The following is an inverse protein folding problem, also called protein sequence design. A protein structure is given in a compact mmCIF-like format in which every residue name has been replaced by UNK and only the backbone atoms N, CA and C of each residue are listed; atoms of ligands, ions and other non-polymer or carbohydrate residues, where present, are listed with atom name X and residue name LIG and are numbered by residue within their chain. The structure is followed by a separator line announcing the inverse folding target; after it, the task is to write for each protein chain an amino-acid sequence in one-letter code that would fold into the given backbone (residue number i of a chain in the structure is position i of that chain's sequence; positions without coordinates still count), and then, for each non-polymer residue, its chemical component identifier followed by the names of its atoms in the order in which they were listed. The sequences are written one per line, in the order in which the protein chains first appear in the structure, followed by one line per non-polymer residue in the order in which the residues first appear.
data_IF_416492448043
#
_entry.id   IF_416492448043
#
_cell.length_a   1.000
_cell.length_b   1.000
_cell.length_c   1.000
_cell.angle_alpha   90.00
_cell.angle_beta   90.00
_cell.angle_gamma   90.00
#
_symmetry.space_group_name_H-M   'P 1'
#
loop_
_entity.id
_entity.type
_entity.pdbx_description
1 polymer ?
#
# COMPACT_ATOMS: atom_id res chain seq x y z
N UNK A 1 -8.67 -25.38 27.57
CA UNK A 1 -7.20 -25.81 27.16
C UNK A 1 -6.93 -25.83 25.65
N UNK A 2 -7.96 -26.37 24.47
CA UNK A 2 -7.52 -26.46 23.44
C UNK A 2 -7.57 -25.35 22.90
N UNK A 3 -7.85 -24.45 22.79
CA UNK A 3 -8.10 -23.31 22.03
C UNK A 3 -7.11 -22.11 22.83
N UNK A 4 -6.17 -22.48 23.66
CA UNK A 4 -4.83 -21.63 24.29
C UNK A 4 -3.80 -22.48 23.38
N UNK A 5 -3.48 -23.93 23.20
CA UNK A 5 -2.80 -24.38 22.45
C UNK A 5 -2.62 -24.08 21.00
N UNK A 6 -4.44 -23.62 20.26
CA UNK A 6 -4.38 -23.39 18.70
C UNK A 6 -3.78 -21.92 18.71
N UNK A 7 -4.30 -20.77 19.74
CA UNK A 7 -3.61 -19.38 19.62
C UNK A 7 -2.06 -19.59 19.90
N UNK A 8 -1.17 -20.34 20.53
CA UNK A 8 0.31 -20.58 21.17
C UNK A 8 0.65 -21.08 19.39
N UNK A 9 0.44 -21.64 19.01
CA UNK A 9 0.74 -22.47 17.93
C UNK A 9 0.48 -21.73 16.64
N UNK A 10 -0.57 -20.66 16.51
CA UNK A 10 -0.55 -19.73 15.27
C UNK A 10 0.08 -18.55 15.20
N UNK A 11 0.42 -18.52 16.70
CA UNK A 11 1.45 -17.29 16.73
C UNK A 11 2.98 -17.98 16.59
N UNK A 12 3.53 -19.07 17.36
CA UNK A 12 4.11 -19.77 17.08
C UNK A 12 4.67 -19.12 15.37
N UNK A 13 3.67 -19.68 14.79
CA UNK A 13 3.81 -19.90 13.14
C UNK A 13 3.78 -18.68 12.52
N UNK A 14 3.19 -17.92 12.98
CA UNK A 14 3.67 -16.79 12.72
C UNK A 14 4.81 -15.83 13.41
N UNK A 15 5.31 -16.15 14.05
CA UNK A 15 6.73 -15.50 14.60
C UNK A 15 7.75 -15.98 13.91
N UNK A 16 7.44 -17.49 13.39
CA UNK A 16 8.34 -18.02 12.95
C UNK A 16 8.50 -17.90 11.47
N UNK A 17 7.61 -17.46 10.95
CA UNK A 17 7.40 -16.91 9.50
C UNK A 17 7.85 -15.76 9.35
N UNK A 18 7.93 -14.68 10.54
CA UNK A 18 8.03 -13.37 10.29
C UNK A 18 9.94 -13.74 9.99
N UNK A 19 10.09 -14.50 11.13
CA UNK A 19 11.71 -14.82 11.52
C UNK A 19 12.45 -14.87 10.27
N UNK A 20 11.82 -16.03 9.53
CA UNK A 20 12.16 -16.91 8.35
C UNK A 20 11.94 -15.57 7.26
N UNK A 21 11.38 -14.66 6.97
CA UNK A 21 11.08 -13.34 6.19
C UNK A 21 12.64 -12.28 6.68
N UNK A 22 12.49 -12.27 7.81
CA UNK A 22 13.72 -11.36 7.90
C UNK A 22 15.05 -11.95 7.68
N UNK A 23 15.38 -13.35 7.84
CA UNK A 23 16.64 -14.17 7.36
C UNK A 23 16.65 -13.72 5.98
N UNK A 24 15.64 -14.13 5.03
CA UNK A 24 15.76 -14.04 3.62
C UNK A 24 16.04 -12.23 3.29
N UNK A 25 15.33 -11.67 3.69
CA UNK A 25 16.23 -10.09 3.41
C UNK A 25 17.59 -10.05 3.83
N UNK A 26 17.89 -10.57 5.17
CA UNK A 26 19.57 -9.85 5.30
C UNK A 26 20.03 -11.26 4.25
N UNK A 27 19.88 -12.55 3.41
CA UNK A 27 20.24 -12.73 2.42
C UNK A 27 20.36 -12.00 1.69
N UNK A 28 19.14 -11.78 0.77
CA UNK A 28 18.76 -10.70 -0.64
C UNK A 28 19.88 -9.66 -0.24
N UNK A 29 19.71 -8.79 0.88
CA UNK A 29 20.56 -7.54 1.22
C UNK A 29 21.94 -7.71 0.95
N UNK A 30 22.58 -9.25 1.28
CA UNK A 30 24.31 -9.48 1.30
C UNK A 30 24.30 -9.54 -0.21
N UNK A 31 23.17 -10.18 -0.86
CA UNK A 31 23.62 -10.73 -2.47
C UNK A 31 24.09 -9.28 -3.04
N UNK A 32 22.81 -8.33 -2.72
CA UNK A 32 22.71 -6.88 -3.42
C UNK A 32 23.80 -6.20 -3.08
N UNK A 33 24.75 -6.35 -2.01
CA UNK A 33 25.55 -5.52 -1.76
C UNK A 33 27.02 -6.36 -2.48
N UNK A 34 27.27 -7.77 -2.72
CA UNK A 34 27.69 -8.06 -3.09
C UNK A 34 27.85 -8.06 -5.31
N UNK A 35 26.74 -7.49 -5.80
CA UNK A 35 26.48 -7.63 -6.61
C UNK A 35 26.67 -5.86 -7.11
N UNK A 36 26.74 -5.00 -5.87
CA UNK A 36 26.94 -3.72 -6.36
C UNK A 36 28.55 -3.90 -6.14
N UNK A 37 29.32 -4.55 -5.36
CA UNK A 37 31.31 -4.66 -5.35
C UNK A 37 31.41 -4.61 -7.23
N UNK A 38 30.64 -5.31 -8.05
CA UNK A 38 31.39 -5.97 -9.43
C UNK A 38 30.19 -4.96 -10.52
N UNK A 39 28.97 -4.80 -9.89
CA UNK A 39 27.90 -4.23 -11.49
C UNK A 39 28.31 -2.73 -11.13
N UNK A 40 28.43 -2.32 -12.36
CA UNK A 40 28.17 -0.66 -12.97
C UNK A 40 26.89 0.05 -12.42
N UNK A 41 26.54 0.42 -11.73
CA UNK A 41 25.61 0.88 -11.46
C UNK A 41 25.39 2.15 -12.26
N UNK A 42 26.42 3.04 -12.05
CA UNK A 42 26.40 4.72 -12.22
C UNK A 42 25.96 4.28 -13.96
N UNK A 43 26.57 3.81 -14.64
CA UNK A 43 26.61 3.22 -15.95
C UNK A 43 25.30 3.14 -16.44
N UNK A 44 25.31 1.93 -15.52
CA UNK A 44 23.48 1.13 -16.33
C UNK A 44 22.43 2.30 -16.12
N UNK A 45 22.62 2.85 -14.93
CA UNK A 45 21.24 4.30 -14.89
C UNK A 45 21.46 5.04 -16.14
N UNK A 46 22.41 5.54 -16.54
CA UNK A 46 22.63 6.28 -17.77
C UNK A 46 22.28 5.68 -18.91
N UNK A 47 22.91 4.43 -19.00
CA UNK A 47 22.11 3.95 -20.46
C UNK A 47 20.88 3.44 -20.47
N UNK A 48 20.24 2.94 -19.48
CA UNK A 48 18.60 3.27 -19.31
C UNK A 48 17.83 4.15 -19.41
N UNK A 49 18.51 5.90 -19.06
CA UNK A 49 18.37 6.88 -18.50
C UNK A 49 16.93 6.95 -17.76
N UNK A 50 17.29 6.14 -16.87
CA UNK A 50 16.35 5.87 -14.98
C UNK A 50 16.59 7.47 -14.33
N UNK A 51 15.19 7.41 -13.96
CA UNK A 51 14.66 8.80 -13.35
C UNK A 51 15.55 9.12 -12.28
N UNK A 52 15.41 10.30 -11.95
CA UNK A 52 15.90 10.71 -10.34
C UNK A 52 15.52 9.75 -9.15
N UNK A 53 14.26 9.49 -9.48
CA UNK A 53 13.54 8.26 -7.88
C UNK A 53 14.58 7.09 -8.20
N UNK A 54 15.60 6.87 -8.70
CA UNK A 54 16.50 5.68 -8.66
C UNK A 54 17.69 6.00 -8.24
N UNK A 55 17.85 7.69 -7.37
CA UNK A 55 18.88 8.03 -6.87
C UNK A 55 20.00 6.87 -5.42
N UNK A 56 19.06 5.53 -4.68
CA UNK A 56 19.69 4.51 -4.64
C UNK A 56 20.55 4.02 -5.65
N UNK A 57 21.38 3.29 -5.46
CA UNK A 57 22.09 2.12 -6.31
C UNK A 57 21.81 0.94 -5.64
N UNK A 58 20.79 0.56 -4.46
CA UNK A 58 20.03 -0.60 -4.49
C UNK A 58 18.74 -0.46 -5.54
N UNK A 59 18.59 0.69 -5.29
CA UNK A 59 16.97 0.67 -6.24
C UNK A 59 17.10 0.12 -7.85
N UNK A 60 18.62 0.96 -8.29
CA UNK A 60 18.82 0.84 -9.68
C UNK A 60 19.30 -1.12 -10.25
N UNK A 61 19.60 -1.41 -8.83
CA UNK A 61 20.25 -3.12 -8.94
C UNK A 61 19.21 -3.35 -9.27
N UNK A 62 17.70 -3.26 -8.35
CA UNK A 62 16.50 -3.81 -8.20
C UNK A 62 16.21 -3.73 -9.68
N UNK A 63 16.15 -2.11 -10.22
CA UNK A 63 15.51 -2.01 -11.68
C UNK A 63 16.76 -3.04 -12.94
N UNK A 64 17.59 -3.54 -12.40
CA UNK A 64 18.37 -4.32 -13.55
C UNK A 64 17.92 -6.18 -13.32
N UNK A 65 17.91 -6.50 -11.88
CA UNK A 65 17.33 -7.61 -11.76
C UNK A 65 15.91 -7.77 -12.72
N UNK A 66 15.10 -6.64 -12.17
CA UNK A 66 13.89 -7.23 -12.84
C UNK A 66 13.46 -6.97 -14.41
N UNK A 67 14.34 -6.13 -15.11
CA UNK A 67 14.26 -5.64 -16.54
C UNK A 67 15.19 -5.92 -17.36
N UNK A 68 16.62 -6.01 -16.54
CA UNK A 68 17.77 -6.03 -17.15
C UNK A 68 18.23 -7.22 -17.65
N UNK A 69 17.92 -8.24 -16.98
CA UNK A 69 18.48 -9.73 -17.19
C UNK A 69 18.30 -10.01 -18.02
N UNK A 70 18.88 -9.74 -19.53
CA UNK A 70 18.86 -10.65 -20.77
C UNK A 70 20.96 -10.42 -20.59
N UNK A 71 20.72 -11.76 -21.62
CA UNK A 71 22.20 -11.76 -21.58
C UNK A 71 23.09 -10.61 -22.73
N UNK A 72 22.71 -10.18 -23.16
CA UNK A 72 22.89 -8.91 -24.08
C UNK A 72 23.42 -7.83 -23.27
N UNK A 73 22.18 -7.79 -22.44
CA UNK A 73 22.32 -6.53 -22.15
C UNK A 73 23.36 -6.11 -20.48
N UNK A 74 23.42 -7.47 -20.39
CA UNK A 74 24.98 -7.66 -19.20
C UNK A 74 25.80 -7.79 -19.58
N UNK A 75 26.35 -7.93 -20.75
CA UNK A 75 27.57 -8.06 -21.49
C UNK A 75 28.49 -6.97 -21.99
N UNK A 76 26.96 -6.28 -23.11
CA UNK A 76 27.00 -4.63 -23.14
C UNK A 76 27.37 -3.98 -22.08
N UNK A 77 27.04 -4.02 -20.63
CA UNK A 77 26.92 -2.92 -19.53
C UNK A 77 28.24 -3.10 -19.06
N UNK A 78 28.56 -4.33 -18.92
CA UNK A 78 30.26 -4.45 -18.38
C UNK A 78 31.37 -4.47 -19.47
N UNK A 79 30.87 -4.69 -20.49
CA UNK A 79 32.00 -4.19 -21.02
C UNK A 79 32.47 -2.77 -21.85
N UNK A 80 31.03 -1.87 -21.63
CA UNK A 80 31.35 -0.35 -21.67
C UNK A 80 31.59 0.32 -20.26
N UNK A 81 31.39 -0.36 -19.21
CA UNK A 81 31.94 0.15 -18.21
C UNK A 81 33.17 -0.51 -17.94
N UNK A 82 34.02 -1.19 -18.46
CA UNK A 82 35.38 -1.16 -18.50
C UNK A 82 36.24 -0.07 -19.21
N UNK A 83 35.16 0.04 -20.34
CA UNK A 83 36.39 1.11 -21.17
C UNK A 83 36.12 2.53 -20.71
N UNK A 84 34.55 2.88 -19.89
CA UNK A 84 34.61 3.93 -19.55
C UNK A 84 35.34 4.49 -18.43
N UNK A 85 36.04 3.31 -17.33
CA UNK A 85 36.83 3.38 -16.06
C UNK A 85 38.12 3.38 -16.72
N UNK A 86 38.38 3.10 -17.99
CA UNK A 86 40.17 3.50 -18.42
C UNK A 86 40.74 1.97 -17.73
N UNK A 87 39.97 1.12 -17.42
CA UNK A 87 40.57 -0.12 -16.98
C UNK A 87 40.94 -0.76 -18.02
N UNK A 88 42.72 -0.83 -17.80
CA UNK A 88 43.57 -2.21 -18.67
C UNK A 88 43.69 -3.66 -17.48
N UNK A 89 41.96 -4.55 -17.71
CA UNK A 89 41.84 -5.70 -17.08
C UNK A 89 41.88 -6.77 -18.41
N UNK A 90 42.67 -7.47 -18.07
CA UNK A 90 42.95 -8.59 -18.56
C UNK A 90 41.81 -9.45 -19.15
N UNK A 91 41.73 -9.92 -20.59
CA UNK A 91 40.29 -10.73 -20.82
C UNK A 91 39.94 -11.86 -19.69
N UNK A 92 40.94 -12.42 -19.07
CA UNK A 92 40.59 -13.24 -18.34
C UNK A 92 39.47 -13.23 -17.06
N UNK A 93 40.23 -11.74 -16.56
CA UNK A 93 39.47 -11.41 -15.23
C UNK A 93 38.11 -10.76 -15.64
N UNK A 94 37.98 -10.38 -16.89
CA UNK A 94 37.05 -9.67 -17.22
C UNK A 94 35.87 -10.70 -17.41
N UNK A 95 36.04 -12.11 -17.76
CA UNK A 95 34.84 -13.40 -17.83
C UNK A 95 35.09 -13.68 -16.38
N UNK A 96 35.95 -13.59 -15.87
CA UNK A 96 35.58 -14.18 -13.89
C UNK A 96 34.50 -12.82 -13.35
N UNK A 97 34.70 -12.17 -13.68
CA UNK A 97 33.58 -10.92 -13.13
C UNK A 97 32.34 -10.78 -13.62
N UNK A 98 32.22 -10.98 -15.14
CA UNK A 98 30.98 -11.64 -15.64
C UNK A 98 30.46 -13.01 -15.02
N UNK A 99 30.85 -13.91 -14.68
CA UNK A 99 30.41 -15.08 -14.38
C UNK A 99 29.80 -14.71 -13.15
N UNK A 100 30.89 -14.66 -12.44
CA UNK A 100 30.36 -14.13 -10.92
C UNK A 100 29.65 -12.87 -10.65
N UNK A 101 29.51 -12.01 -11.30
CA UNK A 101 28.15 -11.19 -11.23
C UNK A 101 26.13 -11.75 -11.67
N UNK A 102 26.58 -12.90 -12.65
CA UNK A 102 25.41 -13.79 -13.39
C UNK A 102 25.74 -14.75 -12.48
N UNK A 103 26.28 -15.29 -11.80
CA UNK A 103 25.72 -15.93 -10.63
C UNK A 103 24.88 -15.65 -9.68
N UNK A 104 25.45 -14.41 -8.66
CA UNK A 104 25.12 -13.61 -7.88
C UNK A 104 23.84 -13.23 -8.41
N UNK A 105 23.32 -12.59 -9.31
CA UNK A 105 22.19 -12.25 -10.09
C UNK A 105 21.03 -13.66 -9.97
N UNK A 106 21.47 -14.21 -10.56
CA UNK A 106 20.67 -15.74 -10.58
C UNK A 106 20.42 -16.51 -9.22
N UNK A 107 21.42 -16.50 -8.50
CA UNK A 107 21.08 -16.44 -7.24
C UNK A 107 20.10 -15.50 -6.42
N UNK A 108 19.97 -14.08 -6.63
CA UNK A 108 18.76 -13.12 -6.10
C UNK A 108 17.80 -13.45 -7.09
N UNK A 109 17.57 -13.73 -8.22
CA UNK A 109 16.05 -14.18 -8.61
C UNK A 109 15.57 -15.63 -7.94
N UNK A 110 16.47 -16.58 -7.81
CA UNK A 110 15.62 -17.85 -7.58
C UNK A 110 15.47 -17.78 -6.18
N UNK A 111 16.06 -16.55 -4.93
CA UNK A 111 15.91 -16.37 -3.99
C UNK A 111 14.75 -15.95 -3.78
N UNK A 112 14.08 -14.86 -4.87
CA UNK A 112 12.95 -13.83 -4.71
C UNK A 112 11.53 -14.43 -5.13
N UNK A 113 11.92 -15.91 -5.96
CA UNK A 113 10.74 -16.70 -6.37
C UNK A 113 10.39 -17.80 -5.69
N UNK A 114 11.61 -18.08 -4.57
CA UNK A 114 11.46 -19.24 -3.36
C UNK A 114 10.55 -18.06 -2.34
N UNK A 115 10.64 -16.80 -1.85
CA UNK A 115 10.15 -16.20 -1.19
C UNK A 115 8.86 -15.73 -1.58
N UNK A 116 8.62 -15.82 -2.89
CA UNK A 116 7.22 -15.28 -3.29
C UNK A 116 6.06 -16.56 -3.28
N UNK A 117 6.84 -17.80 -3.33
CA UNK A 117 6.12 -18.85 -3.26
C UNK A 117 5.77 -18.88 -1.78
N UNK A 118 6.51 -18.87 -1.03
CA UNK A 118 6.68 -19.09 0.43
C UNK A 118 5.48 -18.03 1.41
N UNK A 119 5.77 -16.67 0.72
CA UNK A 119 4.52 -15.91 1.13
C UNK A 119 3.48 -16.16 0.67
N UNK A 120 2.81 -17.01 -0.27
CA UNK A 120 1.61 -17.40 -0.98
C UNK A 120 1.32 -18.18 -0.43
N UNK A 121 2.31 -19.65 -0.19
CA UNK A 121 1.74 -20.66 0.53
C UNK A 121 1.35 -20.33 2.53
N UNK A 122 1.97 -19.61 3.10
CA UNK A 122 2.15 -18.59 4.35
C UNK A 122 0.36 -18.48 4.46
N UNK A 123 0.34 -17.33 3.45
CA UNK A 123 -0.48 -16.21 3.53
C UNK A 123 -1.79 -17.22 3.50
N UNK A 124 -1.97 -18.63 2.22
CA UNK A 124 -2.97 -19.31 2.30
C UNK A 124 -3.39 -20.14 3.62
N UNK A 125 -1.66 -20.51 3.57
CA UNK A 125 -2.08 -21.42 5.15
C UNK A 125 -3.17 -20.30 6.24
N UNK A 126 -2.20 -19.36 6.42
CA UNK A 126 -3.14 -18.30 7.70
C UNK A 126 -4.39 -17.96 7.63
N UNK A 127 -4.87 -18.00 5.88
CA UNK A 127 -6.42 -17.44 5.71
C UNK A 127 -7.47 -18.95 5.82
N UNK A 128 -6.51 -20.09 5.45
CA UNK A 128 -7.60 -20.99 5.37
C UNK A 128 -7.52 -21.88 7.22
N UNK A 129 -5.98 -21.92 7.37
CA UNK A 129 -6.75 -23.11 9.12
C UNK A 129 -7.11 -22.30 10.05
N UNK A 130 -6.78 -20.35 9.96
CA UNK A 130 -7.29 -20.43 11.01
C UNK A 130 -9.24 -19.92 11.67
N UNK A 131 -9.29 -19.81 10.63
CA UNK A 131 -11.23 -19.56 9.83
C UNK A 131 -10.83 -18.25 10.76
N UNK A 132 -10.94 -17.19 10.01
CA UNK A 132 -10.94 -15.48 10.39
C UNK A 132 -11.27 -15.24 11.54
N UNK A 133 -12.50 -16.40 12.07
CA UNK A 133 -13.45 -16.35 12.90
C UNK A 133 -12.39 -16.84 14.18
N UNK A 134 -11.75 -17.60 14.46
CA UNK A 134 -10.94 -17.87 15.69
C UNK A 134 -10.06 -16.80 15.99
N UNK A 135 -9.26 -15.93 15.00
CA UNK A 135 -8.17 -15.11 15.16
C UNK A 135 -9.07 -14.00 15.90
N UNK A 136 -10.18 -13.53 15.57
CA UNK A 136 -11.20 -12.27 15.60
C UNK A 136 -11.52 -12.43 17.42
N UNK A 137 -10.95 -12.62 18.43
CA UNK A 137 -11.51 -12.30 19.58
C UNK A 137 -11.85 -11.08 19.95
N UNK A 138 -12.82 -10.25 20.50
CA UNK A 138 -12.59 -8.76 20.92
C UNK A 138 -11.71 -9.24 22.23
N UNK A 139 -10.59 -8.39 22.36
CA UNK A 139 -9.91 -8.25 23.81
C UNK A 139 -10.60 -7.38 23.98
N UNK A 140 -10.81 -7.98 25.60
CA UNK A 140 -11.49 -6.63 26.65
C UNK A 140 -10.41 -6.26 27.02
N UNK A 141 -10.30 -4.57 26.11
CA UNK A 141 -9.86 -3.24 26.13
C UNK A 141 -10.54 -2.19 27.25
N UNK A 142 -9.96 -1.93 28.51
CA UNK A 142 -10.72 -0.75 28.61
C UNK A 142 -11.06 0.72 27.95
N UNK A 143 -12.13 0.83 27.53
CA UNK A 143 -12.87 2.10 26.81
C UNK A 143 -11.92 2.95 27.43
N UNK A 144 -11.08 3.92 26.27
CA UNK A 144 -10.34 5.43 26.85
C UNK A 144 -8.80 5.05 27.08
N UNK A 145 -8.16 3.71 27.23
CA UNK A 145 -6.86 3.85 26.53
C UNK A 145 -6.38 4.32 25.53
N UNK A 146 -5.32 5.08 25.58
CA UNK A 146 -4.71 5.71 24.25
C UNK A 146 -3.28 5.29 24.21
N UNK A 147 -3.22 4.04 23.48
CA UNK A 147 -2.24 3.06 23.55
C UNK A 147 -1.92 3.01 22.25
N UNK A 148 -0.49 3.90 21.87
CA UNK A 148 0.07 4.41 20.60
C UNK A 148 0.63 2.55 20.12
N UNK A 149 0.33 1.79 18.86
CA UNK A 149 0.59 1.05 18.42
C UNK A 149 2.12 0.62 18.34
N UNK A 150 2.48 1.72 17.54
CA UNK A 150 3.98 2.23 16.86
C UNK A 150 5.29 2.01 17.60
N UNK A 151 4.78 2.65 19.01
CA UNK A 151 5.57 2.47 19.88
C UNK A 151 6.30 1.68 20.90
N UNK A 152 5.20 0.67 21.12
CA UNK A 152 5.11 -0.63 21.63
C UNK A 152 6.46 -1.30 21.29
N UNK A 153 7.46 -2.05 22.42
CA UNK A 153 8.71 -2.62 22.02
C UNK A 153 9.88 -1.43 21.39
N UNK A 154 9.35 -0.36 20.88
CA UNK A 154 10.36 0.18 20.51
C UNK A 154 11.10 1.65 21.27
N UNK A 155 12.53 1.18 21.95
CA UNK A 155 12.63 2.25 22.84
C UNK A 155 13.71 3.45 21.74
N UNK A 156 13.49 3.60 20.54
CA UNK A 156 13.40 4.83 19.84
C UNK A 156 12.46 6.06 20.41
N UNK A 157 13.45 7.35 20.03
CA UNK A 157 12.81 8.52 20.55
C UNK A 157 11.51 8.94 19.55
N UNK A 158 10.37 9.28 20.18
CA UNK A 158 9.20 9.72 19.24
C UNK A 158 9.65 9.72 17.80
N UNK A 159 10.54 10.93 17.88
CA UNK A 159 10.67 11.62 16.67
C UNK A 159 11.34 11.39 15.97
N UNK A 160 12.03 10.15 16.09
CA UNK A 160 13.16 9.45 15.28
C UNK A 160 12.22 8.26 14.89
N UNK A 161 11.47 7.54 15.70
CA UNK A 161 10.28 6.26 15.03
C UNK A 161 9.10 6.50 13.77
N UNK A 162 10.09 6.17 12.58
CA UNK A 162 9.32 6.71 11.25
C UNK A 162 8.34 6.16 11.27
N UNK A 163 7.82 4.51 11.74
CA UNK A 163 6.23 4.58 11.75
C UNK A 163 5.26 5.18 12.78
N UNK A 164 5.85 5.62 13.62
CA UNK A 164 5.21 6.45 14.72
C UNK A 164 4.66 8.32 14.02
N UNK A 165 5.92 8.37 13.10
CA UNK A 165 5.47 9.55 12.35
C UNK A 165 5.05 9.82 11.41
N UNK A 166 4.77 8.63 10.70
CA UNK A 166 3.62 8.53 9.38
C UNK A 166 2.36 7.81 10.05
N UNK A 167 2.17 7.24 10.78
CA UNK A 167 0.75 6.79 11.75
C UNK A 167 0.02 8.54 12.03
N UNK A 168 0.87 9.15 12.72
CA UNK A 168 0.62 10.47 13.50
C UNK A 168 0.23 11.45 12.06
N UNK A 169 0.89 11.72 11.58
CA UNK A 169 1.14 12.90 10.33
C UNK A 169 -0.32 13.04 9.26
N UNK A 170 -0.88 11.29 9.62
CA UNK A 170 -1.90 11.26 8.96
C UNK A 170 -3.56 11.06 9.89
N UNK A 171 -3.34 11.83 10.88
CA UNK A 171 -4.13 12.03 12.27
C UNK A 171 -4.79 13.68 11.63
N UNK A 172 -6.08 13.85 11.87
CA UNK A 172 -6.85 15.31 12.09
C UNK A 172 -7.54 15.29 13.71
N UNK A 173 -7.50 16.06 14.23
CA UNK A 173 -8.12 16.74 15.67
C UNK A 173 -9.51 17.46 14.61
N UNK A 174 -10.46 17.22 15.55
CA UNK A 174 -11.70 18.26 15.79
C UNK A 174 -11.99 18.68 17.14
N UNK A 175 -11.14 19.98 17.35
CA UNK A 175 -11.46 20.62 18.59
C UNK A 175 -12.36 21.11 19.29
N UNK A 176 -13.49 21.24 18.94
CA UNK A 176 -14.76 21.10 19.51
C UNK A 176 -15.13 19.89 20.35
N UNK A 177 -14.63 18.38 20.00
CA UNK A 177 -15.02 17.45 20.70
C UNK A 177 -14.07 16.84 21.27
N UNK A 178 -12.45 17.51 21.14
CA UNK A 178 -11.74 16.73 21.45
C UNK A 178 -11.26 15.24 20.89
N UNK A 179 -11.47 15.36 19.73
CA UNK A 179 -11.54 14.16 18.79
C UNK A 179 -10.63 14.21 17.72
N UNK A 180 -9.91 12.88 18.00
CA UNK A 180 -8.86 12.74 17.23
C UNK A 180 -9.46 11.49 15.85
N UNK A 181 -9.35 11.79 14.40
CA UNK A 181 -9.50 10.75 13.43
C UNK A 181 -8.20 10.28 12.68
N UNK A 182 -8.30 9.08 12.14
CA UNK A 182 -7.19 8.92 11.42
C UNK A 182 -7.53 8.61 10.12
N UNK A 183 -6.66 9.29 9.14
CA UNK A 183 -7.66 9.68 7.62
C UNK A 183 -6.97 8.38 6.77
N UNK A 184 -7.35 8.02 6.11
CA UNK A 184 -6.56 6.83 5.47
C UNK A 184 -6.80 7.31 3.86
N UNK A 185 -6.09 7.38 2.50
CA UNK A 185 -6.49 7.30 1.24
C UNK A 185 -7.23 6.34 0.54
N UNK A 186 -7.77 7.05 -0.25
CA UNK A 186 -9.12 5.45 -0.56
C UNK A 186 -10.32 5.69 0.26
N UNK A 187 -9.92 6.11 1.22
CA UNK A 187 -11.32 5.65 2.79
C UNK A 187 -11.72 6.54 2.98
N UNK A 188 -12.98 7.60 2.49
CA UNK A 188 -13.24 8.93 2.72
C UNK A 188 -12.47 9.97 2.56
N UNK A 189 -11.29 9.96 2.59
CA UNK A 189 -10.51 10.90 3.02
C UNK A 189 -10.49 12.30 2.69
N UNK A 190 -10.58 12.74 1.81
CA UNK A 190 -11.17 13.76 1.53
C UNK A 190 -12.30 14.88 1.99
N UNK A 191 -13.57 13.69 2.27
CA UNK A 191 -14.88 13.79 3.29
C UNK A 191 -14.17 14.30 4.66
N UNK A 192 -13.59 13.40 5.33
CA UNK A 192 -12.73 13.55 6.41
C UNK A 192 -12.17 14.70 6.69
N UNK A 193 -11.33 15.02 5.64
CA UNK A 193 -10.36 16.24 5.82
C UNK A 193 -10.84 17.85 5.39
N UNK A 194 -11.68 17.61 4.69
CA UNK A 194 -12.34 18.78 3.90
C UNK A 194 -13.93 19.14 5.09
N UNK A 195 -14.55 18.31 5.87
CA UNK A 195 -15.29 18.12 7.05
C UNK A 195 -14.50 18.89 8.31
N UNK A 196 -13.67 18.42 8.83
CA UNK A 196 -12.57 18.91 10.05
C UNK A 196 -12.50 20.33 9.60
N UNK A 197 -11.78 20.70 8.25
CA UNK A 197 -11.62 21.98 8.13
C UNK A 197 -12.18 22.76 8.55
N UNK A 198 -13.71 22.64 7.50
CA UNK A 198 -15.41 23.58 7.67
C UNK A 198 -15.33 23.55 8.98
N UNK A 199 -15.39 22.15 10.11
CA UNK A 199 -15.46 22.50 11.76
C UNK A 199 -14.50 23.40 12.33
N UNK A 200 -13.19 23.48 12.24
CA UNK A 200 -12.44 23.75 12.70
C UNK A 200 -12.41 25.24 12.23
N UNK A 201 -13.18 25.78 11.07
CA UNK A 201 -12.98 27.11 10.59
C UNK A 201 -11.80 27.56 9.84
N UNK A 202 -11.14 27.14 9.08
CA UNK A 202 -10.70 26.97 7.91
C UNK A 202 -11.08 27.20 6.75
N UNK A 203 -12.47 27.08 6.57
CA UNK A 203 -13.05 27.20 5.34
C UNK A 203 -14.25 26.63 5.41
N UNK A 204 -15.09 27.49 4.34
CA UNK A 204 -16.69 28.02 5.02
C UNK A 204 -17.34 26.76 4.16
N UNK A 205 -17.02 26.25 3.12
CA UNK A 205 -17.84 25.26 2.09
C UNK A 205 -16.66 23.96 1.76
N UNK A 206 -17.92 23.37 1.31
CA UNK A 206 -16.74 22.56 0.56
C UNK A 206 -16.21 22.55 -0.57
N UNK A 207 -16.71 23.59 -1.50
CA UNK A 207 -16.44 24.79 -2.56
C UNK A 207 -15.12 25.34 -2.68
N UNK A 208 -14.26 25.14 -1.94
CA UNK A 208 -12.94 25.58 -1.11
C UNK A 208 -12.05 23.79 -0.92
N UNK A 209 -12.09 22.99 -1.37
CA UNK A 209 -12.15 21.49 -1.13
C UNK A 209 -10.04 21.52 -1.32
N UNK A 210 -9.72 22.64 -2.58
CA UNK A 210 -8.95 22.40 -3.13
C UNK A 210 -7.70 22.82 -2.05
N UNK A 211 -8.11 23.54 -0.90
CA UNK A 211 -7.49 24.11 0.64
C UNK A 211 -7.02 22.71 0.75
N UNK A 212 -7.56 21.57 1.00
CA UNK A 212 -6.85 20.60 2.41
C UNK A 212 -5.59 19.92 1.11
N UNK A 213 -5.71 19.88 0.38
CA UNK A 213 -4.16 19.64 -0.68
C UNK A 213 -3.40 20.36 -0.66
N UNK A 214 -3.20 21.82 -0.57
CA UNK A 214 -2.73 22.75 -0.33
C UNK A 214 -1.70 23.12 1.25
N UNK A 215 -2.71 22.22 2.43
CA UNK A 215 -2.82 22.44 3.87
C UNK A 215 -3.08 21.01 4.33
N UNK A 216 -1.90 20.13 3.53
CA UNK A 216 -2.19 18.76 4.28
C UNK A 216 -2.14 18.88 5.75
N UNK A 217 -1.01 19.18 6.05
CA UNK A 217 -0.30 19.26 7.24
C UNK A 217 -1.52 20.55 8.85
N UNK A 218 -2.37 20.89 8.21
CA UNK A 218 -3.19 21.61 9.11
C UNK A 218 -4.12 20.54 10.43
N UNK A 219 -4.03 20.71 11.05
CA UNK A 219 -5.30 20.00 12.32
C UNK A 219 -4.64 18.71 12.39
N UNK A 220 -3.05 18.59 12.39
CA UNK A 220 -2.31 17.05 12.45
C UNK A 220 -2.53 17.38 13.76
N UNK A 221 -2.83 16.03 14.42
CA UNK A 221 -3.19 15.93 15.76
C UNK A 221 -1.28 16.39 16.48
N UNK A 222 -1.56 17.01 17.72
CA UNK A 222 -0.09 16.80 18.66
C UNK A 222 -0.33 15.57 19.36
N UNK A 223 1.25 15.36 19.36
CA UNK A 223 1.16 14.25 20.41
C UNK A 223 0.29 14.66 22.12
N UNK A 224 -0.07 15.52 22.09
CA UNK A 224 -0.66 15.63 23.70
C UNK A 224 -2.17 15.33 23.42
N UNK A 225 -2.79 15.86 21.85
CA UNK A 225 -4.05 15.39 21.22
C UNK A 225 -4.08 14.07 20.81
N UNK A 226 -3.64 13.44 20.51
CA UNK A 226 -3.25 11.91 20.43
C UNK A 226 -3.66 11.33 21.68
N UNK A 227 -2.69 11.58 22.85
CA UNK A 227 -2.73 10.74 24.30
C UNK A 227 -4.01 11.25 24.92
N UNK A 228 -5.03 12.80 24.87
CA UNK A 228 -6.04 13.11 25.33
C UNK A 228 -7.46 13.22 24.60
N UNK A 229 -7.08 12.35 23.93
CA UNK A 229 -8.64 12.27 22.52
C UNK A 229 -9.60 11.32 23.47
N UNK A 230 -10.70 12.41 23.30
CA UNK A 230 -12.05 12.09 24.09
C UNK A 230 -12.37 10.93 23.46
N UNK A 231 -12.66 10.80 21.91
CA UNK A 231 -13.22 9.73 20.75
C UNK A 231 -12.10 9.85 20.18
N UNK A 232 -11.67 8.63 19.21
CA UNK A 232 -10.90 8.23 17.97
C UNK A 232 -11.64 7.35 17.73
N UNK A 233 -11.48 7.31 16.13
CA UNK A 233 -11.89 6.84 14.98
C UNK A 233 -11.42 6.83 13.80
N UNK A 234 -11.74 5.50 13.32
CA UNK A 234 -10.75 5.24 11.40
C UNK A 234 -12.01 4.50 10.51
N UNK A 235 -11.61 4.73 9.44
CA UNK A 235 -12.25 4.69 8.46
C UNK A 235 -12.03 3.40 7.54
N UNK A 236 -12.13 2.24 7.62
CA UNK A 236 -11.22 1.46 6.95
C UNK A 236 -12.23 0.66 5.41
N UNK A 237 -11.61 0.15 4.73
CA UNK A 237 -12.11 -0.45 3.72
C UNK A 237 -11.49 -1.42 2.88
N UNK A 238 -12.61 -2.75 2.45
CA UNK A 238 -11.94 -3.77 2.00
C UNK A 238 -10.82 -3.70 1.37
N UNK A 239 -10.07 -4.03 1.46
CA UNK A 239 -8.32 -4.41 0.96
C UNK A 239 -8.41 -4.09 -0.82
N UNK A 240 -9.11 -5.26 -1.43
CA UNK A 240 -9.65 -5.23 -2.17
C UNK A 240 -10.15 -4.15 -3.14
N UNK A 241 -11.48 -4.00 -2.60
CA UNK A 241 -11.73 -2.52 -3.02
C UNK A 241 -10.76 -1.16 -3.09
N UNK A 242 -10.45 -1.22 -1.75
CA UNK A 242 -9.77 -0.61 -1.86
C UNK A 242 -8.58 0.15 -2.75
N UNK A 243 -7.53 -1.38 -3.40
CA UNK A 243 -6.50 -1.17 -4.41
C UNK A 243 -7.13 -1.03 -5.64
N UNK A 244 -8.54 -1.35 -5.77
CA UNK A 244 -9.18 -1.12 -6.99
C UNK A 244 -9.98 0.42 -7.23
N UNK A 245 -10.03 0.74 -6.63
CA UNK A 245 -10.33 2.14 -6.12
C UNK A 245 -9.09 3.27 -6.66
N UNK A 246 -7.70 3.11 -6.23
CA UNK A 246 -6.33 3.69 -6.46
C UNK A 246 -6.41 3.52 -8.06
N UNK A 247 -6.23 2.13 -8.35
CA UNK A 247 -6.24 2.22 -10.16
C UNK A 247 -6.96 3.15 -10.55
N UNK A 248 -8.64 3.09 -10.66
CA UNK A 248 -9.35 3.84 -11.26
C UNK A 248 -8.80 4.86 -11.11
N UNK A 249 -9.20 5.74 -10.39
CA UNK A 249 -8.72 6.51 -9.70
C UNK A 249 -8.00 7.64 -9.77
N UNK A 250 -6.66 6.97 -9.84
CA UNK A 250 -5.45 7.34 -9.78
C UNK A 250 -4.72 7.00 -11.54
N UNK A 251 -4.91 5.90 -12.05
CA UNK A 251 -4.24 5.42 -13.08
C UNK A 251 -5.35 5.45 -14.56
N UNK A 252 -6.60 5.25 -14.06
CA UNK A 252 -7.23 5.41 -15.30
C UNK A 252 -7.93 6.84 -15.79
N UNK A 253 -8.31 7.51 -14.55
CA UNK A 253 -9.02 8.56 -14.95
C UNK A 253 -7.89 10.19 -14.28
N UNK A 254 -6.96 9.45 -14.04
CA UNK A 254 -5.73 10.67 -13.91
C UNK A 254 -6.19 12.00 -14.96
N UNK A 255 -5.77 13.13 -15.51
CA UNK A 255 -5.48 14.42 -16.23
C UNK A 255 -4.67 14.02 -16.46
N UNK A 256 -3.92 13.75 -17.66
CA UNK A 256 -2.30 13.97 -18.31
C UNK A 256 -1.90 15.23 -18.41
N UNK A 257 -3.06 16.02 -18.13
CA UNK A 257 -2.03 17.22 -17.15
C UNK A 257 -0.99 16.94 -16.34
N UNK A 258 0.03 17.34 -16.50
CA UNK A 258 1.65 17.68 -15.61
C UNK A 258 1.32 17.90 -14.55
N UNK A 259 0.01 18.59 -14.12
CA UNK A 259 -0.05 19.08 -12.77
C UNK A 259 -0.51 18.27 -11.62
N UNK A 260 -0.72 16.94 -11.78
CA UNK A 260 -1.67 16.19 -10.72
C UNK A 260 -0.03 14.96 -10.40
N UNK A 261 0.66 15.76 -9.31
CA UNK A 261 1.70 14.78 -8.58
C UNK A 261 1.34 13.32 -8.78
N UNK A 262 0.70 13.06 -7.99
CA UNK A 262 0.09 11.69 -8.14
C UNK A 262 -0.32 11.20 -8.91
N UNK A 263 -0.02 11.03 -10.04
CA UNK A 263 -0.08 10.62 -11.21
C UNK A 263 0.95 10.46 -11.98
N UNK A 264 2.09 11.64 -11.85
CA UNK A 264 3.00 10.97 -11.80
C UNK A 264 4.05 10.60 -10.98
N UNK A 265 3.76 10.30 -9.67
CA UNK A 265 4.28 9.74 -8.97
C UNK A 265 3.65 8.52 -9.31
N UNK A 266 2.55 7.97 -9.59
CA UNK A 266 2.17 6.93 -9.96
C UNK A 266 2.54 5.92 -10.71
N UNK A 267 2.91 6.87 -12.11
CA UNK A 267 3.66 6.30 -13.25
C UNK A 267 4.71 6.21 -13.58
N UNK A 268 5.63 6.87 -12.26
CA UNK A 268 7.13 6.64 -12.12
C UNK A 268 7.23 4.91 -11.40
N UNK A 269 6.46 5.34 -10.31
CA UNK A 269 6.63 4.27 -9.09
C UNK A 269 6.13 2.74 -9.84
N UNK A 270 4.85 2.93 -10.64
CA UNK A 270 3.83 1.83 -11.08
C UNK A 270 4.47 1.23 -12.65
N UNK A 271 5.67 1.93 -13.28
CA UNK A 271 5.86 2.17 -14.50
C UNK A 271 4.73 2.41 -15.41
N UNK A 272 3.62 2.56 -15.19
CA UNK A 272 2.17 2.67 -15.70
C UNK A 272 1.92 3.64 -16.77
N UNK A 273 1.72 2.51 -17.77
CA UNK A 273 0.87 3.82 -19.04
C UNK A 273 -0.24 3.19 -19.20
N UNK A 274 -1.20 3.97 -20.15
CA UNK A 274 -2.68 4.10 -20.45
C UNK A 274 -2.69 2.52 -21.28
N UNK A 275 -2.22 1.86 -21.78
CA UNK A 275 -2.16 0.57 -22.35
C UNK A 275 -2.04 -0.77 -21.64
N UNK A 276 -1.93 -0.51 -20.12
CA UNK A 276 -1.95 -0.96 -19.44
C UNK A 276 -3.50 -1.70 -18.45
N UNK A 277 -3.53 -3.07 -18.21
CA UNK A 277 -4.46 -3.51 -17.42
C UNK A 277 -4.31 -3.54 -15.74
N UNK A 278 -5.43 -3.75 -15.21
CA UNK A 278 -5.48 -3.94 -13.82
C UNK A 278 -4.46 -4.99 -13.24
N UNK A 279 -4.78 -6.21 -14.22
CA UNK A 279 -3.76 -7.13 -14.56
C UNK A 279 -2.52 -7.12 -14.06
N UNK A 280 -2.32 -6.34 -15.32
CA UNK A 280 -0.33 -5.36 -15.37
C UNK A 280 -0.41 -5.53 -14.21
N UNK A 281 -0.66 -3.77 -13.15
CA UNK A 281 -0.60 -3.34 -12.52
C UNK A 281 -0.22 -4.38 -10.85
N UNK A 282 -1.35 -5.49 -11.12
CA UNK A 282 -1.46 -6.72 -9.85
C UNK A 282 0.32 -7.30 -10.08
N UNK A 283 0.33 -7.51 -11.64
CA UNK A 283 1.63 -8.66 -11.52
C UNK A 283 2.81 -7.22 -11.06
N UNK A 284 2.49 -6.47 -11.66
CA UNK A 284 4.12 -5.36 -11.42
C UNK A 284 3.97 -5.17 -9.66
N UNK A 285 2.69 -4.77 -8.83
CA UNK A 285 2.78 -4.69 -7.43
C UNK A 285 3.61 -6.46 -6.66
N UNK A 286 3.51 -7.19 -7.50
CA UNK A 286 3.54 -8.62 -6.53
C UNK A 286 5.36 -8.81 -6.76
N UNK A 287 5.47 -8.45 -8.57
CA UNK A 287 6.87 -8.44 -8.53
C UNK A 287 7.62 -7.43 -7.72
N UNK A 288 7.11 -6.44 -7.30
CA UNK A 288 7.88 -5.21 -6.99
C UNK A 288 7.23 -4.84 -5.63
N UNK A 289 7.37 -5.45 -4.41
CA UNK A 289 5.95 -5.62 -3.45
C UNK A 289 6.65 -4.00 -2.69
N UNK A 290 7.77 -3.68 -2.94
CA UNK A 290 8.17 -2.23 -2.02
C UNK A 290 7.40 -1.19 -2.59
N UNK A 291 7.19 -1.09 -3.81
CA UNK A 291 6.70 0.12 -4.90
C UNK A 291 4.93 0.30 -3.70
N UNK A 292 4.11 -0.60 -3.43
CA UNK A 292 3.30 0.27 -2.89
C UNK A 292 3.46 0.42 -1.17
N UNK A 293 4.57 1.27 -1.11
CA UNK A 293 5.20 1.86 0.38
C UNK A 293 5.61 3.22 -0.30
N UNK A 294 5.76 3.52 -1.82
CA UNK A 294 6.20 4.78 -2.29
C UNK A 294 5.07 5.47 -2.99
N UNK A 295 3.75 5.02 -2.89
CA UNK A 295 2.73 5.83 -2.88
C UNK A 295 1.83 5.67 -1.47
N UNK A 296 0.99 6.60 -1.03
CA UNK A 296 0.47 6.80 0.25
C UNK A 296 -1.00 5.75 -0.53
N UNK A 297 -1.59 6.09 -1.48
CA UNK A 297 -2.42 5.45 -1.82
C UNK A 297 -2.80 3.90 -1.82
N UNK A 298 -1.50 3.61 -2.43
CA UNK A 298 -1.61 2.06 -1.91
C UNK A 298 -0.83 1.44 -0.97
N UNK A 299 -0.48 2.19 -0.32
CA UNK A 299 0.34 1.48 1.31
C UNK A 299 -0.87 0.92 1.53
N UNK A 300 -0.24 0.08 2.98
CA UNK A 300 -1.35 -0.42 3.63
C UNK A 300 -2.14 0.08 4.54
N UNK A 301 -3.08 -0.11 4.57
CA UNK A 301 -3.68 0.74 5.85
C UNK A 301 -3.48 0.02 7.33
N UNK A 302 -2.81 -0.67 7.77
CA UNK A 302 -2.32 -1.02 8.90
C UNK A 302 -1.09 -0.27 9.38
N UNK A 303 -0.39 0.67 7.97
CA UNK A 303 0.80 1.46 8.49
C UNK A 303 0.10 3.13 9.21
N UNK A 304 -1.26 3.01 8.46
CA UNK A 304 -1.47 4.42 9.21
C UNK A 304 -2.75 4.27 10.77
N UNK A 305 -2.61 3.04 11.07
CA UNK A 305 -3.06 3.23 12.28
C UNK A 305 -2.09 2.94 13.53
N UNK A 306 -2.63 4.17 14.10
CA UNK A 306 -2.05 5.16 15.08
C UNK A 306 -2.22 4.23 16.72
N UNK A 307 -3.62 4.55 17.15
CA UNK A 307 -3.87 3.71 18.41
C UNK A 307 -3.76 2.05 18.29
N UNK A 308 -3.39 1.15 19.34
CA UNK A 308 -3.57 -0.04 19.15
C UNK A 308 -5.45 -0.53 18.90
N UNK A 309 -6.41 0.35 19.99
CA UNK A 309 -7.50 0.85 19.97
C UNK A 309 -7.67 1.98 19.95
N UNK A 310 -8.87 2.32 18.46
CA UNK A 310 -10.07 3.49 18.53
C UNK A 310 -11.40 3.03 19.06
N UNK A 311 -11.80 4.09 19.44
CA UNK A 311 -13.08 3.76 20.33
C UNK A 311 -13.92 3.74 19.27
N UNK A 312 -13.61 3.59 17.94
CA UNK A 312 -14.73 3.28 16.86
C UNK A 312 -13.82 2.68 15.27
N UNK A 313 -14.06 2.03 14.78
CA UNK A 313 -13.71 1.37 13.98
C UNK A 313 -14.68 1.30 12.64
N UNK A 314 -15.00 2.10 11.87
CA UNK A 314 -16.12 2.07 10.45
C UNK A 314 -15.75 1.70 9.46
N UNK A 315 -16.92 1.47 8.63
CA UNK A 315 -16.44 0.98 7.04
C UNK A 315 -17.07 1.74 6.11
N UNK A 316 -16.10 1.93 5.33
CA UNK A 316 -16.16 2.83 3.71
C UNK A 316 -17.82 2.24 3.39
N UNK A 317 -17.85 1.02 3.10
CA UNK A 317 -19.17 0.14 2.56
C UNK A 317 -20.37 0.44 3.17
N UNK A 318 -20.44 1.55 4.80
CA UNK A 318 -21.56 1.33 5.22
C UNK A 318 -21.14 3.27 5.42
N UNK A 319 -20.85 4.02 4.81
CA UNK A 319 -20.29 5.01 4.84
C UNK A 319 -21.83 6.07 5.54
N UNK A 320 -22.42 5.81 4.91
CA UNK A 320 -24.09 6.47 5.55
C UNK A 320 -24.48 6.58 6.69
N UNK A 321 -23.86 5.28 6.92
CA UNK A 321 -24.20 5.00 8.82
C UNK A 321 -23.31 5.40 9.34
N UNK A 322 -22.36 5.53 8.77
CA UNK A 322 -20.93 5.60 9.76
C UNK A 322 -21.15 7.58 10.03
N UNK A 323 -21.26 7.93 8.97
CA UNK A 323 -21.61 9.98 8.72
C UNK A 323 -22.19 10.32 9.99
N UNK A 324 -23.84 9.71 10.28
CA UNK A 324 -25.06 9.82 11.10
C UNK A 324 -24.27 9.17 12.93
N UNK A 325 -23.98 8.75 12.81
CA UNK A 325 -23.31 8.29 13.93
C UNK A 325 -21.76 8.64 14.67
N UNK A 326 -21.00 9.07 13.52
CA UNK A 326 -20.10 10.05 14.03
C UNK A 326 -20.68 11.52 14.33
N UNK A 327 -21.65 12.08 13.45
CA UNK A 327 -21.76 13.54 13.82
C UNK A 327 -23.01 13.33 15.26
N UNK A 328 -23.65 11.90 15.74
CA UNK A 328 -24.28 12.07 16.83
C UNK A 328 -23.64 12.02 17.66
N UNK A 329 -22.23 11.45 17.81
CA UNK A 329 -21.30 11.34 18.49
C UNK A 329 -20.95 12.31 19.00
N UNK A 330 -19.71 13.15 18.04
CA UNK A 330 -19.20 14.12 18.19
C UNK A 330 -19.41 15.69 17.86
N UNK A 331 -20.72 15.58 17.20
CA UNK A 331 -21.18 16.87 16.43
C UNK A 331 -20.47 17.34 15.14
N UNK A 332 -19.70 16.16 14.56
CA UNK A 332 -19.01 16.59 13.50
C UNK A 332 -19.60 15.76 12.07
N UNK A 333 -20.61 17.13 11.28
CA UNK A 333 -21.01 16.95 10.15
C UNK A 333 -20.14 16.79 8.97
N UNK A 334 -20.23 15.33 8.58
CA UNK A 334 -19.47 15.02 7.71
C UNK A 334 -19.86 15.30 5.88
N UNK A 335 -19.22 16.10 5.45
CA UNK A 335 -20.14 16.67 3.67
C UNK A 335 -20.01 15.49 2.98
N UNK A 336 -20.34 15.03 1.77
CA UNK A 336 -20.16 14.90 0.62
C UNK A 336 -19.10 15.21 -0.27
N UNK A 337 -17.87 15.11 -0.69
CA UNK A 337 -16.84 16.14 -1.60
C UNK A 337 -17.01 15.60 -2.88
N UNK A 338 -17.81 14.67 -3.11
CA UNK A 338 -17.91 14.26 -4.66
C UNK A 338 -18.19 15.08 -5.40
N UNK A 339 -19.30 16.04 -5.24
CA UNK A 339 -20.07 16.68 -6.22
C UNK A 339 -18.52 18.07 -6.87
N UNK A 340 -17.60 18.21 -5.60
CA UNK A 340 -16.71 19.42 -5.23
C UNK A 340 -15.92 19.15 -6.41
N UNK A 341 -14.96 18.12 -5.90
CA UNK A 341 -14.31 17.23 -6.23
C UNK A 341 -14.69 16.85 -7.66
N UNK A 342 -13.81 16.98 -8.82
CA UNK A 342 -13.42 16.76 -10.37
C UNK A 342 -13.25 15.14 -10.53
N UNK A 343 -12.86 14.30 -9.48
CA UNK A 343 -12.29 13.37 -9.51
C UNK A 343 -13.01 12.27 -9.24
N UNK A 344 -12.78 10.94 -9.90
CA UNK A 344 -13.68 9.79 -9.86
C UNK A 344 -15.01 9.88 -9.59
N UNK A 345 -16.01 9.47 -9.70
CA UNK A 345 -16.98 9.16 -8.89
C UNK A 345 -18.16 8.08 -9.82
N UNK A 346 -18.20 6.88 -9.34
CA UNK A 346 -19.17 6.34 -9.96
C UNK A 346 -20.83 6.44 -9.48
N UNK A 347 -20.89 7.47 -9.07
CA UNK A 347 -22.58 7.89 -8.80
C UNK A 347 -23.26 8.56 -9.89
N UNK A 348 -24.33 7.53 -10.60
CA UNK A 348 -24.98 8.32 -11.90
C UNK A 348 -24.13 7.42 -12.87
N UNK A 349 -23.03 6.64 -12.55
CA UNK A 349 -23.14 5.51 -13.48
C UNK A 349 -23.57 3.94 -13.81
N UNK A 350 -23.88 3.38 -14.94
CA UNK A 350 -24.40 2.10 -14.89
C UNK A 350 -23.30 1.42 -15.18
N UNK A 351 -23.35 0.03 -13.81
CA UNK A 351 -22.61 -1.00 -13.66
C UNK A 351 -22.16 -1.94 -15.24
N UNK A 352 -20.94 -1.94 -15.62
CA UNK A 352 -20.95 -2.71 -16.72
C UNK A 352 -19.98 -3.83 -16.93
N UNK A 353 -20.51 -5.11 -16.85
CA UNK A 353 -19.95 -6.57 -17.01
C UNK A 353 -19.06 -6.71 -17.56
N UNK A 354 -18.80 -5.76 -18.64
CA UNK A 354 -17.76 -5.72 -19.96
C UNK A 354 -16.99 -6.10 -19.53
N UNK A 355 -16.59 -4.76 -18.76
CA UNK A 355 -15.09 -4.05 -18.03
C UNK A 355 -14.51 -5.31 -17.33
N UNK A 356 -13.43 -5.48 -17.65
CA UNK A 356 -12.87 -7.05 -16.85
C UNK A 356 -11.70 -6.21 -16.18
N UNK A 357 -10.83 -7.37 -15.67
CA UNK A 357 -9.23 -6.80 -14.97
C UNK A 357 -8.05 -6.93 -16.20
N UNK A 358 -8.38 -7.37 -17.66
CA UNK A 358 -7.79 -7.06 -18.28
C UNK A 358 -8.42 -6.30 -19.74
N UNK A 359 -9.13 -5.13 -19.47
CA UNK A 359 -9.51 -4.06 -19.85
C UNK A 359 -8.64 -2.92 -19.83
N UNK A 360 -8.01 -2.43 -20.77
CA UNK A 360 -7.20 -1.12 -20.44
C UNK A 360 -7.49 -0.47 -19.91
N UNK A 361 -6.72 0.26 -19.91
CA UNK A 361 -6.80 1.58 -18.44
C UNK A 361 -7.34 2.80 -19.63
N UNK A 362 -6.86 3.05 -20.55
CA UNK A 362 -7.68 4.06 -21.79
C UNK A 362 -9.00 3.39 -22.09
N UNK A 363 -9.59 2.23 -22.18
CA UNK A 363 -10.33 2.10 -22.75
C UNK A 363 -11.38 1.94 -21.70
N UNK A 364 -10.98 1.70 -20.13
CA UNK A 364 -11.98 1.98 -19.31
C UNK A 364 -12.02 3.59 -18.79
N UNK A 365 -11.38 4.33 -19.10
CA UNK A 365 -11.36 5.91 -19.29
C UNK A 365 -12.47 6.17 -20.10
N UNK A 366 -12.53 5.59 -21.50
CA UNK A 366 -13.76 5.98 -22.47
C UNK A 366 -14.96 5.65 -21.94
N UNK A 367 -15.16 4.56 -21.58
CA UNK A 367 -16.33 3.86 -20.90
C UNK A 367 -16.96 4.72 -19.61
N UNK A 368 -15.78 5.05 -18.80
CA UNK A 368 -16.29 6.28 -17.88
C UNK A 368 -16.86 7.03 -18.55
N UNK A 369 -16.36 7.96 -19.46
CA UNK A 369 -16.89 8.82 -20.23
C UNK A 369 -18.16 8.65 -20.28
N UNK A 370 -18.87 7.94 -21.04
CA UNK A 370 -20.14 6.96 -21.27
C UNK A 370 -21.07 6.44 -20.02
N UNK A 371 -20.52 7.04 -19.11
CA UNK A 371 -21.06 7.12 -17.50
C UNK A 371 -20.78 5.30 -17.31
N UNK A 372 -20.04 4.35 -17.87
CA UNK A 372 -20.06 2.97 -17.62
C UNK A 372 -19.14 2.83 -16.32
N UNK A 373 -19.02 1.53 -15.22
CA UNK A 373 -18.18 1.39 -14.42
C UNK A 373 -17.96 -0.17 -14.27
N UNK A 374 -16.62 -0.06 -13.52
CA UNK A 374 -16.76 -2.32 -13.72
C UNK A 374 -17.38 -2.86 -12.27
N UNK A 375 -17.66 -3.58 -12.69
CA UNK A 375 -18.14 -4.71 -10.94
C UNK A 375 -17.03 -5.10 -10.59
N UNK A 376 -17.00 -4.05 -9.20
CA UNK A 376 -15.67 -4.98 -8.72
C UNK A 376 -15.09 -6.43 -8.49
N UNK A 377 -15.87 -7.20 -8.62
CA UNK A 377 -15.77 -8.78 -9.06
C UNK A 377 -15.29 -9.52 -10.24
N UNK A 378 -15.17 -8.33 -11.36
CA UNK A 378 -15.21 -8.89 -12.45
C UNK A 378 -13.81 -7.96 -12.96
N UNK A 379 -13.16 -7.37 -12.04
CA UNK A 379 -11.77 -6.57 -11.84
C UNK A 379 -10.75 -7.39 -11.36
N UNK A 380 -11.04 -9.22 -11.03
CA UNK A 380 -10.23 -10.09 -10.14
C UNK A 380 -10.24 -11.37 -11.05
N UNK A 381 -9.06 -11.85 -10.77
CA UNK A 381 -9.12 -13.19 -11.32
C UNK A 381 -8.80 -14.01 -9.68
N UNK A 382 -8.86 -15.36 -9.82
CA UNK A 382 -8.28 -15.98 -8.46
C UNK A 382 -6.84 -15.55 -7.95
N UNK A 383 -5.79 -15.82 -9.40
CA UNK A 383 -4.50 -15.55 -9.26
C UNK A 383 -4.35 -14.28 -8.64
N UNK A 384 -5.09 -13.25 -8.70
CA UNK A 384 -4.70 -11.81 -8.27
C UNK A 384 -5.31 -11.42 -7.16
N UNK A 385 -6.64 -12.44 -6.89
CA UNK A 385 -7.18 -11.99 -5.37
C UNK A 385 -6.00 -13.30 -4.33
N UNK A 386 -5.30 -13.78 -4.85
CA UNK A 386 -4.01 -14.31 -4.10
C UNK A 386 -2.77 -13.92 -3.71
N UNK A 387 -2.58 -12.74 -4.80
CA UNK A 387 -1.30 -12.07 -4.76
C UNK A 387 -1.70 -10.48 -3.67
N UNK A 388 -3.04 -10.48 -4.24
CA UNK A 388 -3.49 -9.13 -3.33
C UNK A 388 -4.03 -9.60 -2.02
N UNK A 389 -4.06 -10.50 -1.58
CA UNK A 389 -4.41 -11.34 -0.43
C UNK A 389 -3.08 -11.16 0.78
N UNK A 390 -2.05 -12.09 -0.31
CA UNK A 390 -0.72 -12.09 -0.16
C UNK A 390 0.09 -10.88 0.61
N UNK A 391 -0.10 -9.75 -0.26
CA UNK A 391 0.43 -8.26 -0.10
C UNK A 391 -0.01 -7.76 1.14
N UNK A 392 -1.62 -7.84 0.79
CA UNK A 392 -2.12 -7.14 2.16
C UNK A 392 -3.05 -7.86 3.29
N UNK A 393 -2.11 -8.86 3.38
CA UNK A 393 -2.75 -9.63 4.29
C UNK A 393 -2.92 -9.23 5.56
N UNK A 394 -1.94 -7.87 6.13
CA UNK A 394 -2.56 -7.60 7.78
C UNK A 394 -3.76 -6.84 7.59
N UNK A 395 -4.27 -6.08 6.44
CA UNK A 395 -5.09 -5.05 6.01
C UNK A 395 -5.75 -6.10 6.15
N UNK A 396 -6.17 -7.46 5.31
CA UNK A 396 -7.46 -7.95 5.84
C UNK A 396 -7.45 -8.48 6.88
N UNK A 397 -6.71 -8.88 7.70
CA UNK A 397 -6.71 -9.37 9.24
C UNK A 397 -7.73 -7.73 9.79
N UNK A 398 -6.68 -6.74 9.71
CA UNK A 398 -7.58 -5.55 10.28
C UNK A 398 -9.04 -5.02 10.24
N UNK A 399 -9.21 -5.40 8.76
CA UNK A 399 -10.56 -5.38 8.68
C UNK A 399 -11.73 -6.37 8.72
N UNK A 400 -11.43 -7.19 8.93
CA UNK A 400 -11.75 -8.74 9.61
C UNK A 400 -12.41 -8.66 10.98
N UNK A 401 -11.20 -8.30 11.63
CA UNK A 401 -11.41 -8.35 13.10
C UNK A 401 -12.18 -6.99 13.45
N UNK A 402 -12.02 -6.01 13.03
CA UNK A 402 -12.35 -4.44 13.37
C UNK A 402 -13.48 -3.94 12.95
N UNK A 403 -14.02 -4.83 11.92
CA UNK A 403 -15.39 -4.10 11.15
C UNK A 403 -16.50 -5.79 11.29
N UNK A 404 -17.68 -5.33 12.56
CA UNK A 404 -18.39 -6.71 12.16
C UNK A 404 -18.83 -7.21 11.39
N UNK A 405 -19.04 -6.75 10.12
CA UNK A 405 -19.44 -7.59 9.07
C UNK A 405 -18.39 -7.69 8.10
N UNK A 406 -17.19 -7.67 8.70
CA UNK A 406 -15.52 -7.29 8.05
C UNK A 406 -15.35 -9.10 7.24
N UNK A 407 -15.48 -9.63 7.85
CA UNK A 407 -15.50 -11.19 7.27
C UNK A 407 -16.79 -11.85 6.67
N UNK A 408 -18.10 -11.46 6.34
CA UNK A 408 -19.14 -11.77 5.37
C UNK A 408 -18.78 -10.64 4.02
N UNK A 409 -18.20 -9.32 4.18
CA UNK A 409 -17.62 -8.85 3.16
C UNK A 409 -16.12 -9.26 2.53
N UNK A 410 -15.39 -9.88 3.17
CA UNK A 410 -14.37 -10.23 2.60
C UNK A 410 -14.55 -11.56 2.24
N UNK A 411 -15.78 -12.65 2.70
CA UNK A 411 -15.96 -14.03 2.09
C UNK A 411 -15.71 -14.15 0.40
N UNK A 412 -16.20 -13.17 -0.27
CA UNK A 412 -16.21 -13.44 -1.35
C UNK A 412 -14.89 -13.83 -1.88
N UNK A 413 -13.89 -13.06 -1.39
CA UNK A 413 -12.27 -12.49 -1.69
C UNK A 413 -11.68 -13.76 -1.33
N UNK A 414 -11.74 -14.44 -0.14
CA UNK A 414 -11.41 -14.95 0.72
C UNK A 414 -11.56 -16.53 0.12
N UNK A 415 -12.91 -17.16 -0.56
CA UNK A 415 -13.16 -18.27 -0.82
C UNK A 415 -12.40 -18.32 -1.97
N UNK A 416 -12.22 -17.20 -2.66
CA UNK A 416 -11.33 -17.94 -4.16
C UNK A 416 -10.04 -17.42 -4.02
N UNK A 417 -9.12 -17.61 -2.76
CA UNK A 417 -7.90 -17.05 -2.81
C UNK A 417 -7.16 -18.56 -2.35
N UNK A 418 -7.73 -19.38 -2.44
CA UNK A 418 -7.78 -21.11 -2.02
C UNK A 418 -7.72 -21.50 -3.18
#
# INVERSE_FOLDING_TARGET
MENQNLYSTNKKNIDSIGQELIESKKQEEKLKKALLEVFPVNLYRQIKGLPEVYDEDHKVIDHFINHGINEMDFKEIIKENINYLGLDIPRSQYHQIEEAAKLVTLELVESREREKERILKASAGCLRDSGITDMIKPNNYNEGERILLKTQGNPANLFENKSYQFAASHTKVHFKSNSVCTWIPKNACSNIRCSIAIANGAIASIDEIKWIHANNDCFVASTKEILEAKFTFVILRNPFKRLLSFFLDKLCHADDSQSDISYQIAKDVFEFDSSMSFEDFINHIWEYPHSIYEDEHTRPQTDFILYRNYDKYYAIERLGEALNEINAKIGLEIYDTRSANTIYTTKGHDADPGITFQTKAAEIKDLYNLKKTPLAKNMYSDEMIKKVAAIYLQDIFLYASRIPEGISELNYWIQRSF
#
